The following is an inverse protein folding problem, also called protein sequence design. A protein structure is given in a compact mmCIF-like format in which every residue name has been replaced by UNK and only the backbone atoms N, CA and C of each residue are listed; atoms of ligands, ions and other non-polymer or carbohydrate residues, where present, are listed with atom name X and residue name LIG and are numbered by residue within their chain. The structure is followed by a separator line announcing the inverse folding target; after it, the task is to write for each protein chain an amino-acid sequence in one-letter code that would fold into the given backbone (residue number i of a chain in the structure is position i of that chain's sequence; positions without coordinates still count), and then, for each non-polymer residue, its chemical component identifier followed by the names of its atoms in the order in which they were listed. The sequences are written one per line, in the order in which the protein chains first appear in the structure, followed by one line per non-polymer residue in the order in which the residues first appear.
data_IF_075096654380
#
_entry.id   IF_075096654380
#
_cell.length_a   1.000
_cell.length_b   1.000
_cell.length_c   1.000
_cell.angle_alpha   90.00
_cell.angle_beta   90.00
_cell.angle_gamma   90.00
#
_symmetry.space_group_name_H-M   'P 1'
#
loop_
_entity.id
_entity.type
_entity.pdbx_description
1 polymer ?
#
# COMPACT_ATOMS: atom_id res chain seq x y z
N UNK A 1 19.96 -11.32 -18.03
CA UNK A 1 19.83 -12.68 -16.50
C UNK A 1 21.17 -12.36 -15.66
N UNK A 2 22.13 -12.04 -15.80
CA UNK A 2 22.65 -11.59 -14.46
C UNK A 2 22.61 -10.57 -13.45
N UNK A 3 22.51 -8.98 -14.20
CA UNK A 3 21.17 -8.51 -13.81
C UNK A 3 20.23 -8.20 -12.70
N UNK A 4 19.12 -9.09 -13.31
CA UNK A 4 18.55 -10.07 -12.51
C UNK A 4 18.57 -10.58 -11.15
N UNK A 5 19.80 -11.59 -11.22
CA UNK A 5 20.28 -11.96 -10.45
C UNK A 5 20.89 -11.24 -9.27
N UNK A 6 21.57 -10.29 -9.99
CA UNK A 6 22.51 -9.64 -8.86
C UNK A 6 21.73 -8.41 -8.24
N UNK A 7 20.61 -8.31 -8.88
CA UNK A 7 19.92 -7.67 -8.12
C UNK A 7 18.66 -7.97 -6.78
N UNK A 8 18.31 -9.45 -7.25
CA UNK A 8 17.29 -10.50 -6.40
C UNK A 8 18.62 -10.74 -5.18
N UNK A 9 20.07 -11.07 -5.28
CA UNK A 9 20.50 -10.66 -4.34
C UNK A 9 20.74 -10.03 -3.33
N UNK A 10 21.16 -8.55 -3.72
CA UNK A 10 21.32 -7.24 -3.03
C UNK A 10 19.99 -6.67 -2.34
N UNK A 11 18.54 -7.62 -2.89
CA UNK A 11 17.49 -7.25 -2.22
C UNK A 11 17.09 -8.53 -0.71
N UNK A 12 18.09 -9.78 -1.17
CA UNK A 12 17.87 -10.50 -0.37
C UNK A 12 18.65 -10.22 0.65
N UNK A 13 19.84 -9.65 0.60
CA UNK A 13 21.05 -9.10 2.01
C UNK A 13 20.75 -8.37 2.39
N UNK A 14 19.53 -6.88 1.89
CA UNK A 14 19.51 -5.90 2.56
C UNK A 14 17.65 -6.43 2.95
N UNK A 15 16.89 -6.92 3.44
CA UNK A 15 15.20 -6.87 2.86
C UNK A 15 14.61 -5.79 2.88
N UNK A 16 15.17 -4.67 4.45
CA UNK A 16 14.20 -4.16 4.55
C UNK A 16 14.58 -2.98 3.56
N UNK A 17 16.04 -2.38 3.10
CA UNK A 17 16.39 -1.74 2.19
C UNK A 17 15.67 -1.70 0.31
N UNK A 18 15.75 -3.16 0.24
CA UNK A 18 14.53 -3.37 -0.73
C UNK A 18 13.35 -3.34 -0.63
N UNK A 19 12.65 -3.06 0.35
CA UNK A 19 11.81 -3.14 1.01
C UNK A 19 10.96 -1.29 0.68
N UNK A 20 12.01 -0.65 1.18
CA UNK A 20 11.77 0.50 0.91
C UNK A 20 12.10 1.20 -0.50
N UNK A 21 13.14 0.74 -1.19
CA UNK A 21 12.93 1.04 -2.53
C UNK A 21 11.69 0.68 -3.72
N UNK A 22 11.63 -0.43 -3.15
CA UNK A 22 10.19 -1.23 -3.59
C UNK A 22 8.65 -0.61 -3.67
N UNK A 23 8.79 -0.08 -2.24
CA UNK A 23 7.39 0.40 -1.92
C UNK A 23 7.15 2.17 -1.98
N UNK A 24 8.56 2.90 -2.00
CA UNK A 24 8.93 4.27 -2.26
C UNK A 24 8.23 4.23 -3.89
N UNK A 25 8.68 3.28 -4.38
CA UNK A 25 9.08 3.37 -6.37
C UNK A 25 7.34 3.33 -6.73
N UNK A 26 6.77 2.01 -5.59
CA UNK A 26 5.28 1.45 -6.20
C UNK A 26 4.09 2.61 -5.66
N UNK A 27 4.37 3.38 -4.59
CA UNK A 27 3.54 4.33 -3.82
C UNK A 27 3.55 5.40 -4.65
N UNK A 28 5.04 5.47 -4.83
CA UNK A 28 5.44 7.07 -5.96
C UNK A 28 4.93 6.94 -7.23
N UNK A 29 5.10 6.11 -7.88
CA UNK A 29 4.53 5.55 -9.28
C UNK A 29 3.47 5.45 -9.64
N UNK A 30 2.98 5.16 -8.70
CA UNK A 30 1.08 4.69 -8.46
C UNK A 30 0.38 6.06 -8.67
N UNK A 31 0.74 7.33 -8.15
CA UNK A 31 0.18 8.21 -7.78
C UNK A 31 0.32 9.16 -9.19
N UNK A 32 1.65 8.95 -9.67
CA UNK A 32 2.30 9.45 -10.87
C UNK A 32 1.59 9.28 -11.70
N UNK A 33 1.38 7.77 -11.76
CA UNK A 33 0.16 7.52 -12.99
C UNK A 33 -1.11 7.76 -12.89
N UNK A 34 -1.75 8.11 -11.57
CA UNK A 34 -3.53 8.36 -11.04
C UNK A 34 -3.31 9.82 -11.89
N UNK A 35 -2.43 10.88 -11.33
CA UNK A 35 -2.39 11.97 -11.65
C UNK A 35 -1.97 12.23 -13.17
N UNK A 36 -0.88 11.72 -14.18
CA UNK A 36 -1.28 11.89 -15.24
C UNK A 36 -2.36 10.83 -16.16
N UNK A 37 -2.97 10.06 -15.47
CA UNK A 37 -4.51 9.95 -16.44
C UNK A 37 -5.99 10.29 -16.23
N UNK A 38 -5.59 10.78 -14.76
CA UNK A 38 -7.27 12.00 -14.46
C UNK A 38 -6.37 13.30 -15.12
N UNK A 39 -5.41 13.64 -14.79
CA UNK A 39 -5.23 15.25 -15.21
C UNK A 39 -4.40 15.47 -16.86
N UNK A 40 -4.49 14.38 -17.41
CA UNK A 40 -3.44 14.84 -18.81
C UNK A 40 -4.01 14.05 -19.73
N UNK A 41 -4.97 12.44 -19.39
CA UNK A 41 -5.32 11.84 -20.33
C UNK A 41 -6.23 11.47 -20.23
N UNK A 42 -7.83 11.28 -19.55
CA UNK A 42 -8.68 11.44 -19.07
C UNK A 42 -9.42 12.07 -18.47
N UNK A 43 -9.14 13.89 -19.38
CA UNK A 43 -9.60 14.96 -19.28
C UNK A 43 -10.94 15.43 -20.11
N UNK A 44 -11.87 15.64 -19.07
CA UNK A 44 -13.17 16.02 -19.75
C UNK A 44 -13.24 17.33 -20.74
N UNK A 45 -13.69 17.27 -22.30
CA UNK A 45 -14.03 17.97 -22.84
C UNK A 45 -14.52 19.65 -22.33
N UNK A 46 -13.47 20.25 -22.77
CA UNK A 46 -13.81 21.71 -22.34
C UNK A 46 -12.57 22.57 -20.71
N UNK A 47 -12.10 20.88 -20.41
CA UNK A 47 -11.06 21.29 -19.23
C UNK A 47 -9.61 21.27 -19.65
N UNK A 48 -8.60 22.25 -19.05
CA UNK A 48 -7.35 22.18 -19.21
C UNK A 48 -6.63 21.60 -18.47
N UNK A 49 -5.53 20.56 -18.87
CA UNK A 49 -4.30 19.65 -17.89
C UNK A 49 -4.18 20.18 -16.81
N UNK A 50 -3.91 19.90 -15.51
CA UNK A 50 -3.45 20.50 -14.72
C UNK A 50 -2.46 19.85 -13.93
N UNK A 51 -1.58 20.79 -13.54
CA UNK A 51 0.31 20.56 -13.31
C UNK A 51 0.18 19.06 -12.46
N UNK A 52 1.11 19.00 -12.31
CA UNK A 52 1.63 17.85 -10.91
C UNK A 52 1.43 18.22 -9.62
N UNK A 53 0.46 17.81 -8.94
CA UNK A 53 0.69 17.49 -7.28
C UNK A 53 1.95 17.15 -6.76
N UNK A 54 3.24 17.90 -6.64
CA UNK A 54 4.52 17.36 -6.41
C UNK A 54 4.40 17.30 -4.86
N UNK A 55 3.83 17.88 -3.82
CA UNK A 55 3.02 18.10 -2.64
C UNK A 55 2.79 16.37 -2.61
N UNK A 56 1.63 16.32 -2.66
CA UNK A 56 1.22 14.49 -2.89
C UNK A 56 2.02 13.50 -3.36
N UNK A 57 2.97 13.88 -4.23
CA UNK A 57 4.00 12.65 -4.82
C UNK A 57 4.77 12.48 -3.53
N UNK A 58 5.26 13.75 -2.65
CA UNK A 58 6.73 13.87 -1.71
C UNK A 58 5.67 13.29 -0.39
N UNK A 59 4.24 13.29 -0.04
CA UNK A 59 3.95 12.87 0.64
C UNK A 59 4.11 11.32 0.50
N UNK A 60 3.27 10.82 -0.50
CA UNK A 60 3.48 9.54 -1.16
C UNK A 60 4.52 8.31 -1.28
N UNK A 61 5.43 9.11 -1.23
CA UNK A 61 7.13 9.02 -1.36
C UNK A 61 7.66 8.15 0.44
N UNK A 62 7.40 9.46 1.02
CA UNK A 62 7.26 9.69 2.61
C UNK A 62 6.75 8.31 2.98
N UNK A 63 5.52 7.90 2.87
CA UNK A 63 4.84 7.03 3.20
C UNK A 63 5.09 5.76 2.79
N UNK A 64 5.27 5.59 1.39
CA UNK A 64 6.46 4.86 0.76
C UNK A 64 7.56 4.16 1.20
N UNK A 65 8.44 4.74 1.56
CA UNK A 65 9.93 4.67 2.12
C UNK A 65 9.72 4.33 3.79
N UNK A 66 9.22 5.73 4.38
CA UNK A 66 9.61 5.04 5.72
C UNK A 66 8.20 4.63 6.68
N UNK A 67 7.18 4.24 6.54
CA UNK A 67 6.28 4.18 6.70
C UNK A 67 5.83 2.56 6.52
N UNK A 68 5.17 2.16 5.40
CA UNK A 68 4.95 0.81 4.97
C UNK A 68 5.67 -0.60 5.35
N UNK A 69 6.85 0.27 4.69
CA UNK A 69 7.91 -1.26 4.76
C UNK A 69 8.26 -1.55 5.96
N UNK A 70 8.38 -0.89 6.80
CA UNK A 70 8.32 -1.50 7.80
C UNK A 70 6.89 -2.02 8.65
N UNK A 71 6.39 -1.37 8.96
CA UNK A 71 5.05 -1.60 9.08
C UNK A 71 5.11 -2.86 8.60
N UNK A 72 4.59 -3.09 6.88
CA UNK A 72 3.96 -4.35 6.57
C UNK A 72 5.18 -5.63 6.83
N UNK A 73 6.48 -4.94 6.67
CA UNK A 73 7.42 -5.99 6.76
C UNK A 73 7.51 -7.16 7.90
N UNK A 74 7.31 -6.07 9.47
CA UNK A 74 6.72 -6.74 10.67
C UNK A 74 5.52 -7.00 11.05
N UNK A 75 4.68 -6.69 10.42
CA UNK A 75 3.45 -7.41 10.50
C UNK A 75 2.93 -8.83 9.73
N UNK A 76 3.72 -9.11 8.18
CA UNK A 76 4.05 -10.34 7.70
C UNK A 76 5.13 -11.18 8.08
N UNK A 77 5.76 -10.64 8.55
CA UNK A 77 6.75 -11.63 8.99
C UNK A 77 6.23 -11.81 10.60
N UNK A 78 5.23 -11.64 11.08
CA UNK A 78 4.29 -11.78 12.47
C UNK A 78 3.67 -12.98 12.12
N UNK A 79 2.61 -12.43 11.18
CA UNK A 79 2.05 -13.62 10.42
C UNK A 79 2.19 -14.61 10.06
N UNK A 80 3.13 -14.84 9.17
CA UNK A 80 3.72 -16.15 8.98
C UNK A 80 4.17 -16.28 9.74
N UNK A 81 4.92 -15.90 10.61
CA UNK A 81 5.59 -17.30 12.12
C UNK A 81 4.14 -18.01 12.64
N UNK A 82 3.09 -17.26 12.77
CA UNK A 82 2.18 -18.15 13.29
C UNK A 82 0.66 -19.40 12.75
N UNK A 83 1.22 -18.70 11.16
CA UNK A 83 0.23 -19.24 10.46
C UNK A 83 1.25 -20.39 9.39
N UNK A 84 2.12 -20.94 9.72
CA UNK A 84 2.72 -22.25 9.03
C UNK A 84 2.01 -23.34 8.13
N UNK A 85 1.95 -23.53 6.91
CA UNK A 85 1.42 -24.27 6.15
C UNK A 85 0.44 -24.05 5.16
N UNK A 86 0.04 -25.25 4.46
CA UNK A 86 -0.79 -24.47 3.62
C UNK A 86 -2.32 -25.13 3.65
N UNK A 87 -2.99 -25.86 4.45
CA UNK A 87 -3.48 -26.24 4.54
C UNK A 87 -4.30 -24.99 4.64
N UNK A 88 -6.22 -25.28 4.32
CA UNK A 88 -6.76 -24.73 4.13
C UNK A 88 -7.15 -24.10 5.71
N UNK A 89 -7.09 -24.98 7.02
CA UNK A 89 -6.82 -24.83 8.20
C UNK A 89 -5.86 -23.73 8.70
N UNK A 90 -5.37 -23.70 7.88
CA UNK A 90 -4.11 -22.46 8.21
C UNK A 90 -4.40 -21.10 7.85
N UNK A 91 -4.59 -21.56 6.61
CA UNK A 91 -4.96 -20.56 5.50
C UNK A 91 -6.19 -19.06 5.62
N UNK A 92 -7.22 -19.76 6.17
CA UNK A 92 -8.66 -19.20 6.28
C UNK A 92 -7.97 -18.44 7.56
N UNK A 93 -7.94 -18.84 8.99
CA UNK A 93 -7.30 -17.51 9.57
C UNK A 93 -6.28 -16.82 10.13
N UNK A 94 -5.50 -17.24 8.96
CA UNK A 94 -4.22 -16.43 8.74
C UNK A 94 -5.19 -15.32 7.24
N UNK A 95 -5.64 -15.41 6.44
CA UNK A 95 -6.85 -14.72 5.43
C UNK A 95 -7.54 -13.56 5.94
N UNK A 96 -8.40 -14.37 7.79
CA UNK A 96 -9.19 -13.32 8.65
C UNK A 96 -8.36 -12.30 9.14
N UNK A 97 -6.95 -12.92 9.84
CA UNK A 97 -6.28 -11.72 10.38
C UNK A 97 -5.33 -10.67 9.24
N UNK A 98 -4.95 -11.26 8.31
CA UNK A 98 -4.87 -10.14 7.35
C UNK A 98 -5.69 -8.70 7.02
N UNK A 99 -7.19 -9.58 6.74
CA UNK A 99 -8.11 -9.08 6.61
C UNK A 99 -8.65 -7.78 7.27
N UNK A 100 -9.23 -8.76 8.74
CA UNK A 100 -9.60 -7.86 9.58
C UNK A 100 -8.70 -7.14 10.85
N UNK A 101 -7.55 -7.28 10.49
CA UNK A 101 -6.41 -6.61 11.47
C UNK A 101 -5.29 -5.82 10.65
N UNK A 102 -4.78 -6.29 10.22
CA UNK A 102 -3.84 -5.83 8.95
C UNK A 102 -4.25 -4.63 8.04
N UNK A 103 -5.50 -4.97 7.66
CA UNK A 103 -5.80 -4.23 6.06
C UNK A 103 -6.72 -2.87 7.01
N UNK A 104 -7.25 -2.94 7.78
CA UNK A 104 -7.55 -1.98 8.58
C UNK A 104 -6.43 -1.00 9.35
N UNK A 105 -6.05 -1.46 9.83
CA UNK A 105 -4.08 -1.14 10.59
C UNK A 105 -4.06 -0.44 9.31
N UNK A 106 -3.40 -0.88 8.40
CA UNK A 106 -2.83 -0.13 7.07
C UNK A 106 -3.79 0.97 6.25
N UNK A 107 -5.12 0.66 6.81
CA UNK A 107 -5.56 1.74 6.08
C UNK A 107 -5.60 3.21 6.85
N UNK A 108 -5.94 2.91 8.20
CA UNK A 108 -5.69 3.61 9.30
C UNK A 108 -4.44 4.86 9.05
N UNK A 109 -3.17 3.50 8.90
CA UNK A 109 -1.66 4.59 9.07
C UNK A 109 -1.82 5.29 7.61
N UNK A 110 -2.21 4.56 6.47
CA UNK A 110 -2.49 5.57 5.03
C UNK A 110 -2.85 6.85 5.09
N UNK A 111 -4.70 6.66 5.72
CA UNK A 111 -5.72 8.03 6.29
C UNK A 111 -4.92 9.12 7.11
N UNK A 112 -4.75 8.61 8.02
CA UNK A 112 -4.23 9.50 9.36
C UNK A 112 -2.61 9.78 8.88
N UNK A 113 -2.07 9.61 8.05
CA UNK A 113 -0.63 9.75 8.14
C UNK A 113 -0.27 10.85 6.92
N UNK A 114 -1.30 10.41 5.70
CA UNK A 114 -1.30 11.71 4.74
C UNK A 114 -1.94 12.99 5.28
N UNK A 115 -3.16 12.62 6.21
CA UNK A 115 -3.71 13.98 6.42
C UNK A 115 -2.48 14.55 7.87
N UNK A 116 -1.89 13.94 8.43
CA UNK A 116 -0.75 14.69 8.88
C UNK A 116 0.26 15.31 8.22
N UNK A 117 0.77 14.67 6.92
CA UNK A 117 1.55 15.11 6.28
C UNK A 117 1.00 16.04 4.78
N UNK A 118 -0.42 16.28 4.91
CA UNK A 118 -0.90 17.48 4.62
C UNK A 118 -0.84 18.32 5.56
N UNK A 119 -1.01 18.51 7.27
CA UNK A 119 -1.32 19.30 8.07
C UNK A 119 -2.67 19.84 8.19
N UNK A 120 -3.02 18.80 7.95
CA UNK A 120 -4.94 19.24 7.92
C UNK A 120 -4.84 19.19 9.88
N UNK A 121 -5.97 20.02 9.90
CA UNK A 121 -6.31 20.15 11.65
C UNK A 121 -6.97 19.23 12.22
N UNK A 122 -7.57 18.44 11.64
CA UNK A 122 -8.93 16.94 12.04
C UNK A 122 -7.97 16.15 11.03
N UNK A 123 -7.10 15.18 11.41
CA UNK A 123 -6.59 14.52 10.96
C UNK A 123 -7.52 12.71 10.54
N UNK A 124 -8.40 12.95 10.98
CA UNK A 124 -9.39 11.78 11.62
C UNK A 124 -10.68 12.13 10.21
N UNK A 125 -10.84 13.06 9.39
CA UNK A 125 -11.78 13.36 9.00
C UNK A 125 -12.10 12.62 7.89
N UNK A 126 -10.60 12.72 7.00
CA UNK A 126 -10.43 11.68 5.97
C UNK A 126 -10.74 10.13 6.06
N UNK A 127 -10.27 9.95 7.43
CA UNK A 127 -10.31 8.02 7.70
C UNK A 127 -11.39 7.63 8.08
N UNK A 128 -12.61 8.21 8.51
CA UNK A 128 -13.90 8.35 9.41
C UNK A 128 -14.66 8.14 7.75
N UNK A 129 -14.43 8.90 7.07
CA UNK A 129 -15.65 8.85 5.60
C UNK A 129 -15.07 8.31 4.74
N UNK A 130 -13.47 7.56 4.76
CA UNK A 130 -12.87 6.96 3.82
C UNK A 130 -13.01 5.02 4.01
N UNK A 131 -12.61 4.75 5.56
CA UNK A 131 -11.78 3.52 5.97
C UNK A 131 -13.30 1.91 5.49
N UNK A 132 -14.29 2.59 6.08
CA UNK A 132 -15.36 1.76 5.90
C UNK A 132 -15.64 1.63 4.21
N UNK A 133 -15.53 2.40 3.24
CA UNK A 133 -15.70 1.87 1.72
C UNK A 133 -14.61 1.13 0.82
N UNK A 134 -13.39 2.19 1.27
CA UNK A 134 -12.05 1.63 0.88
C UNK A 134 -11.88 0.32 1.50
N UNK A 135 -12.23 -0.23 3.15
CA UNK A 135 -12.11 -1.67 3.61
C UNK A 135 -12.88 -2.80 3.03
N UNK A 136 -14.19 -2.36 2.45
CA UNK A 136 -15.05 -2.63 1.78
C UNK A 136 -14.43 -3.87 0.11
N UNK A 137 -14.23 -2.18 -0.84
CA UNK A 137 -13.85 -2.69 -1.68
C UNK A 137 -11.92 -3.49 -1.85
N UNK A 138 -11.45 -2.96 -0.84
CA UNK A 138 -10.55 -4.11 -0.47
C UNK A 138 -10.80 -5.46 -0.20
N UNK A 139 -11.48 -5.37 0.53
CA UNK A 139 -12.22 -6.74 1.16
C UNK A 139 -12.79 -7.44 -0.04
N UNK A 140 -13.91 -7.10 -1.09
CA UNK A 140 -14.01 -7.69 -1.95
C UNK A 140 -13.42 -8.11 -3.32
N UNK A 141 -12.12 -7.42 -3.22
CA UNK A 141 -11.02 -7.51 -4.50
C UNK A 141 -9.88 -9.15 -3.54
N UNK A 142 -9.28 -8.32 -2.48
CA UNK A 142 -8.30 -9.52 -2.19
C UNK A 142 -8.35 -10.64 -0.93
N UNK A 143 -9.75 -10.72 -0.89
CA UNK A 143 -10.40 -12.08 -0.02
C UNK A 143 -10.28 -12.87 -0.96
N UNK A 144 -10.98 -12.87 -2.25
CA UNK A 144 -11.10 -14.13 -3.03
C UNK A 144 -9.66 -14.76 -3.68
N UNK A 145 -9.03 -12.84 -4.36
CA UNK A 145 -7.78 -13.58 -4.92
C UNK A 145 -6.36 -14.36 -4.02
N UNK A 146 -6.57 -14.21 -2.60
CA UNK A 146 -6.34 -14.67 -1.73
C UNK A 146 -6.84 -16.05 -1.49
N UNK A 147 -7.81 -16.39 -1.55
CA UNK A 147 -8.20 -17.97 -1.52
C UNK A 147 -8.15 -18.41 -2.70
N UNK A 148 -7.83 -18.33 -4.02
CA UNK A 148 -7.37 -18.33 -5.26
C UNK A 148 -5.90 -19.17 -4.89
N UNK A 149 -4.85 -18.18 -4.15
CA UNK A 149 -3.40 -17.88 -4.41
C UNK A 149 -3.01 -18.88 -3.36
N UNK A 150 -3.94 -19.71 -2.21
CA UNK A 150 -3.18 -20.83 -1.63
C UNK A 150 -4.43 -21.49 -1.48
#
# INVERSE_FOLDING_TARGET
MQAFRAVRMAVAKRPIVGNVIVYGLLYTGAEFFQQTINNKVMIPAGSTPKPYDTGTLARYGIMGTCVFPHTLYHAYKYLDSKFVGKSLRMVLPKLAADALVITPVNLTLFYVGMSALEGKDDWLEEWRKKIIPTFVTASVFWVPVSLINF
#
